data_IF_819226765106
#
_entry.id   IF_819226765106
#
_cell.length_a   1.000
_cell.length_b   1.000
_cell.length_c   1.000
_cell.angle_alpha   90.00
_cell.angle_beta   90.00
_cell.angle_gamma   90.00
#
_symmetry.space_group_name_H-M   'P 1'
#
loop_
_entity.id
_entity.type
_entity.pdbx_description
1 polymer ?
#
# COMPACT_ATOMS: atom_id res chain seq x y z
N UNK A 1 -51.47 29.59 21.19
CA UNK A 1 -50.58 29.92 20.92
C UNK A 1 -49.26 27.69 20.88
N UNK A 2 -49.84 27.23 20.26
CA UNK A 2 -49.01 26.24 20.83
C UNK A 2 -47.32 26.00 20.34
N UNK A 3 -47.02 25.99 21.66
CA UNK A 3 -45.16 26.34 21.59
C UNK A 3 -44.31 25.61 21.11
N UNK A 4 -43.71 25.75 19.80
CA UNK A 4 -42.83 24.49 19.43
C UNK A 4 -41.87 24.42 19.43
N UNK A 5 -41.23 24.71 21.32
CA UNK A 5 -40.36 24.22 22.04
C UNK A 5 -39.37 23.06 21.55
N UNK A 6 -40.75 22.02 21.84
CA UNK A 6 -40.01 20.13 21.24
C UNK A 6 -39.98 20.11 20.20
N UNK A 7 -40.27 20.75 18.94
CA UNK A 7 -40.17 20.15 17.63
C UNK A 7 -38.43 20.95 17.03
N UNK A 8 -38.00 21.55 18.34
CA UNK A 8 -36.97 22.28 17.85
C UNK A 8 -35.72 21.76 18.64
N UNK A 9 -36.30 20.84 19.86
CA UNK A 9 -35.26 20.46 20.38
C UNK A 9 -34.95 18.39 19.39
N UNK A 10 -35.77 18.26 19.04
CA UNK A 10 -35.76 16.97 18.49
C UNK A 10 -35.28 17.04 17.39
N UNK A 11 -35.43 18.12 16.54
CA UNK A 11 -34.59 18.74 15.31
C UNK A 11 -33.12 19.03 15.43
N UNK A 12 -32.26 19.68 17.07
CA UNK A 12 -31.46 19.38 17.16
C UNK A 12 -30.74 18.29 17.47
N UNK A 13 -31.42 17.15 18.07
CA UNK A 13 -30.83 16.09 18.44
C UNK A 13 -30.41 14.80 17.27
N UNK A 14 -31.17 15.33 16.38
CA UNK A 14 -31.01 14.78 14.95
C UNK A 14 -30.03 15.31 14.08
N UNK A 15 -29.14 16.77 14.39
CA UNK A 15 -28.67 17.38 13.92
C UNK A 15 -27.48 16.95 14.52
N UNK A 16 -27.18 16.73 15.68
CA UNK A 16 -26.37 16.13 16.92
C UNK A 16 -25.81 14.29 16.11
N UNK A 17 -26.77 13.72 16.26
CA UNK A 17 -26.65 12.72 15.82
C UNK A 17 -25.90 12.64 14.31
N UNK A 18 -26.21 12.99 13.20
CA UNK A 18 -25.59 12.76 11.94
C UNK A 18 -24.13 13.55 11.89
N UNK A 19 -23.61 14.49 12.58
CA UNK A 19 -22.71 15.00 12.89
C UNK A 19 -21.47 13.88 13.55
N UNK A 20 -21.99 12.98 14.41
CA UNK A 20 -21.39 11.63 15.27
C UNK A 20 -21.51 10.55 13.96
N UNK A 21 -21.60 10.47 13.00
CA UNK A 21 -21.19 9.55 11.52
C UNK A 21 -20.58 10.17 10.99
N UNK A 22 -19.71 10.88 10.54
CA UNK A 22 -18.70 11.17 10.03
C UNK A 22 -17.47 11.76 10.60
N UNK A 23 -16.88 10.91 11.21
CA UNK A 23 -15.58 10.41 11.29
C UNK A 23 -14.82 10.07 10.25
N UNK A 24 -14.02 10.85 9.64
CA UNK A 24 -13.10 10.25 8.60
C UNK A 24 -12.50 8.96 8.98
N UNK A 25 -12.72 7.76 8.08
CA UNK A 25 -11.77 6.93 8.21
C UNK A 25 -10.38 6.81 8.04
N UNK A 26 -9.74 7.11 8.86
CA UNK A 26 -8.51 7.39 8.42
C UNK A 26 -8.05 6.27 7.47
N UNK A 27 -7.66 6.62 6.46
CA UNK A 27 -6.86 5.13 5.77
C UNK A 27 -5.43 4.74 6.07
N UNK A 28 -5.97 3.26 6.67
CA UNK A 28 -4.83 2.77 7.33
C UNK A 28 -3.63 2.12 6.81
N UNK A 29 -3.13 3.14 5.55
CA UNK A 29 -2.11 2.64 5.26
C UNK A 29 -1.15 2.10 5.97
N UNK A 30 -0.29 1.42 5.56
CA UNK A 30 1.43 0.30 6.38
C UNK A 30 2.12 1.85 5.74
N UNK A 31 2.85 2.04 6.75
CA UNK A 31 3.53 3.28 6.38
C UNK A 31 5.58 3.00 7.15
N UNK A 32 6.52 3.32 6.41
CA UNK A 32 7.87 3.16 6.91
C UNK A 32 8.68 4.55 6.28
N UNK A 33 7.97 5.99 7.22
CA UNK A 33 8.68 6.79 6.62
C UNK A 33 10.27 7.08 7.19
N UNK A 34 10.94 6.37 8.21
CA UNK A 34 12.47 6.29 8.37
C UNK A 34 13.28 4.51 8.12
N UNK A 35 12.46 4.06 6.96
CA UNK A 35 13.19 2.78 6.29
C UNK A 35 14.65 3.56 5.42
N UNK A 36 15.17 3.08 5.22
CA UNK A 36 16.11 3.47 3.92
C UNK A 36 16.14 3.42 2.86
N UNK A 37 16.65 4.45 1.82
CA UNK A 37 16.55 4.13 0.62
C UNK A 37 17.32 3.95 -0.13
N UNK A 38 16.89 3.09 -1.09
CA UNK A 38 16.94 2.33 -2.43
C UNK A 38 17.21 2.64 -3.75
N UNK A 39 18.03 2.58 -4.65
CA UNK A 39 17.66 3.39 -5.85
C UNK A 39 17.13 2.10 -6.71
N UNK A 40 16.22 2.34 -7.79
CA UNK A 40 15.67 1.45 -8.71
C UNK A 40 16.39 1.29 -10.13
N UNK A 41 17.02 0.23 -10.31
CA UNK A 41 17.39 0.21 -11.86
C UNK A 41 16.29 -0.58 -12.41
N UNK A 42 15.73 -0.89 -12.41
CA UNK A 42 14.54 -1.82 -13.04
C UNK A 42 13.85 -2.38 -12.17
N UNK A 43 12.62 -2.24 -12.83
CA UNK A 43 11.39 -3.18 -12.18
C UNK A 43 11.35 -4.39 -13.40
N UNK A 44 11.07 -5.81 -12.65
CA UNK A 44 11.67 -6.91 -13.69
C UNK A 44 9.87 -7.82 -13.43
N UNK A 45 9.18 -7.77 -12.52
CA UNK A 45 7.87 -8.17 -12.60
C UNK A 45 6.73 -7.28 -11.49
N UNK A 46 5.57 -8.02 -11.45
CA UNK A 46 4.85 -7.22 -10.55
C UNK A 46 5.33 -6.95 -9.35
N UNK A 47 6.18 -8.08 -8.14
CA UNK A 47 6.67 -7.80 -6.79
C UNK A 47 8.62 -8.30 -7.11
N UNK A 48 9.11 -7.80 -8.39
CA UNK A 48 10.29 -8.08 -8.42
C UNK A 48 11.21 -6.79 -9.15
N UNK A 49 12.07 -6.27 -8.42
CA UNK A 49 12.59 -5.08 -8.76
C UNK A 49 14.58 -5.45 -9.00
N UNK A 50 15.17 -4.76 -9.48
CA UNK A 50 16.45 -4.89 -9.47
C UNK A 50 17.03 -3.22 -8.50
N UNK A 51 18.36 -3.55 -8.31
CA UNK A 51 19.04 -2.38 -7.44
C UNK A 51 20.41 -2.30 -7.76
N UNK A 52 21.35 -1.37 -7.79
CA UNK A 52 22.61 -1.52 -7.66
C UNK A 52 23.46 -2.76 -6.68
N UNK A 53 22.65 -2.98 -5.71
CA UNK A 53 22.68 -3.81 -4.75
C UNK A 53 22.59 -5.26 -4.36
N UNK A 54 21.94 -5.41 -5.77
CA UNK A 54 20.98 -6.74 -6.30
C UNK A 54 19.55 -6.94 -6.37
N UNK A 55 19.04 -8.09 -6.57
CA UNK A 55 17.70 -8.18 -6.71
C UNK A 55 16.62 -8.03 -5.62
N UNK A 56 16.02 -7.41 -5.85
CA UNK A 56 14.72 -7.37 -4.70
C UNK A 56 13.90 -8.00 -5.22
N UNK A 57 12.99 -8.82 -4.38
CA UNK A 57 11.58 -9.44 -4.15
C UNK A 57 10.88 -8.87 -3.15
N UNK A 58 9.76 -8.20 -3.67
CA UNK A 58 8.74 -7.89 -2.46
C UNK A 58 8.69 -9.26 -1.28
N UNK A 59 8.36 -8.67 -0.24
CA UNK A 59 8.14 -9.98 0.77
C UNK A 59 6.55 -10.15 1.13
N UNK A 60 5.95 -9.36 1.41
CA UNK A 60 4.30 -8.82 1.64
C UNK A 60 3.26 -9.71 0.55
N UNK A 61 3.63 -9.38 -0.75
CA UNK A 61 2.89 -10.04 -1.96
C UNK A 61 3.63 -10.71 -2.76
N UNK A 62 2.51 -11.22 -3.03
CA UNK A 62 2.58 -12.47 -4.14
C UNK A 62 1.91 -11.71 -5.74
N UNK A 63 2.54 -11.66 -6.52
CA UNK A 63 1.93 -11.33 -7.99
C UNK A 63 1.41 -12.58 -8.94
N UNK A 64 0.92 -12.09 -9.83
CA UNK A 64 0.94 -12.83 -10.98
C UNK A 64 1.84 -13.46 -11.49
N UNK A 65 2.02 -14.56 -12.13
CA UNK A 65 3.25 -14.51 -12.88
C UNK A 65 3.62 -14.14 -14.60
N UNK A 66 4.20 -13.89 -15.19
CA UNK A 66 4.32 -13.85 -16.75
C UNK A 66 3.83 -14.62 -17.08
N UNK A 67 2.89 -14.09 -18.37
CA UNK A 67 1.62 -14.69 -18.88
C UNK A 67 0.55 -14.80 -18.10
N UNK A 68 0.41 -14.51 -17.11
CA UNK A 68 -1.29 -14.69 -16.35
C UNK A 68 -2.15 -13.79 -16.71
N UNK A 69 -3.10 -13.59 -16.10
CA UNK A 69 -4.24 -12.08 -16.34
C UNK A 69 -3.14 -11.40 -14.99
N UNK A 70 -3.31 -9.84 -15.62
CA UNK A 70 -3.05 -8.47 -14.28
C UNK A 70 -1.53 -8.74 -14.22
N UNK A 71 -0.57 -9.60 -15.05
CA UNK A 71 0.87 -9.75 -14.94
C UNK A 71 1.44 -8.31 -15.29
N UNK A 72 0.65 -8.05 -16.02
CA UNK A 72 1.18 -6.42 -16.98
C UNK A 72 0.91 -5.57 -16.25
N UNK A 73 -0.16 -5.20 -16.05
CA UNK A 73 -0.96 -4.66 -14.80
C UNK A 73 -0.19 -4.20 -13.66
N UNK A 74 0.09 -5.65 -12.71
CA UNK A 74 1.26 -5.58 -11.77
C UNK A 74 2.53 -4.99 -11.92
N UNK A 75 2.87 -5.03 -13.58
CA UNK A 75 4.36 -4.72 -13.14
C UNK A 75 4.56 -3.55 -13.39
N UNK A 76 3.27 -2.74 -14.23
CA UNK A 76 3.07 -1.31 -14.26
C UNK A 76 2.89 -0.82 -12.90
N UNK A 77 2.16 -0.89 -12.39
CA UNK A 77 1.91 -0.50 -11.03
C UNK A 77 3.62 -0.48 -10.22
N UNK A 78 4.17 -1.36 -9.82
CA UNK A 78 5.14 -1.45 -9.37
C UNK A 78 6.15 -0.77 -10.30
N UNK A 79 6.48 -0.43 -11.41
CA UNK A 79 7.31 0.44 -12.00
C UNK A 79 6.13 2.05 -11.92
N UNK A 80 5.52 2.00 -11.30
CA UNK A 80 4.99 3.67 -11.38
C UNK A 80 4.87 3.99 -9.66
N UNK A 81 5.16 2.96 -8.72
CA UNK A 81 4.95 3.30 -7.71
C UNK A 81 6.58 3.08 -6.98
N UNK A 82 7.31 2.56 -7.87
CA UNK A 82 8.63 2.54 -7.19
C UNK A 82 9.48 3.70 -7.86
N UNK A 83 9.02 3.96 -8.87
CA UNK A 83 10.24 5.25 -9.45
C UNK A 83 11.61 4.91 -9.50
N UNK A 84 12.64 6.18 -9.46
CA UNK A 84 13.46 5.90 -9.45
C UNK A 84 14.31 5.46 -7.99
N UNK A 85 13.26 5.18 -7.32
CA UNK A 85 13.61 5.05 -5.64
C UNK A 85 13.25 4.59 -4.82
N UNK A 86 13.32 3.61 -3.97
CA UNK A 86 12.32 2.67 -2.95
C UNK A 86 12.82 3.18 -1.60
N UNK A 87 11.84 2.85 -0.66
CA UNK A 87 12.37 2.63 0.87
C UNK A 87 11.89 0.85 0.97
N UNK A 88 12.88 0.97 1.72
CA UNK A 88 12.83 -0.75 2.21
C UNK A 88 13.40 -1.02 3.51
N UNK A 89 12.18 -1.65 4.05
CA UNK A 89 12.37 -2.89 5.34
C UNK A 89 12.82 -4.63 4.80
N UNK A 90 13.72 -5.05 5.39
CA UNK A 90 14.32 -6.31 5.55
C UNK A 90 13.16 -7.01 6.14
N UNK A 91 12.82 -8.48 5.48
CA UNK A 91 12.09 -9.47 5.78
C UNK A 91 12.19 -9.81 6.96
N UNK A 92 12.01 -10.74 7.80
CA UNK A 92 12.41 -11.63 8.38
C UNK A 92 12.96 -12.76 8.05
N UNK A 93 13.06 -13.03 6.50
CA UNK A 93 14.20 -13.92 6.44
C UNK A 93 15.16 -12.84 5.02
N UNK A 94 16.19 -12.81 5.16
CA UNK A 94 17.10 -12.22 4.10
C UNK A 94 17.13 -12.19 2.92
N UNK A 95 16.62 -13.61 2.60
CA UNK A 95 16.83 -13.69 1.10
C UNK A 95 16.20 -14.97 0.97
N UNK A 96 15.90 -15.85 -0.39
CA UNK A 96 15.61 -16.71 -1.29
C UNK A 96 16.57 -17.87 -1.45
N UNK A 97 16.09 -19.22 -2.00
CA UNK A 97 16.75 -19.82 -2.86
C UNK A 97 17.40 -19.60 -4.13
N UNK A 98 16.96 -18.62 -4.66
CA UNK A 98 17.58 -17.62 -5.87
C UNK A 98 18.48 -17.19 -4.97
N UNK A 99 18.91 -16.68 -4.17
CA UNK A 99 19.82 -15.16 -3.42
C UNK A 99 19.18 -13.83 -3.99
N UNK A 100 18.08 -13.59 -3.97
CA UNK A 100 17.16 -12.70 -4.02
C UNK A 100 17.34 -12.20 -2.18
N UNK A 101 17.44 -10.74 -2.81
CA UNK A 101 16.86 -10.06 -1.34
C UNK A 101 15.06 -9.97 -1.12
N UNK A 102 14.87 -10.13 0.26
CA UNK A 102 13.94 -10.20 0.94
C UNK A 102 13.44 -9.04 1.24
N UNK A 103 12.45 -8.03 1.42
CA UNK A 103 12.12 -6.98 1.91
C UNK A 103 10.69 -6.06 1.41
N UNK A 104 9.91 -5.83 2.85
CA UNK A 104 9.19 -4.87 2.55
C UNK A 104 9.35 -3.75 1.55
N UNK A 105 8.64 -3.59 0.45
CA UNK A 105 9.47 -1.69 -0.34
C UNK A 105 8.06 -0.96 -0.21
N UNK A 106 8.76 0.39 -0.08
CA UNK A 106 7.56 1.24 0.15
C UNK A 106 7.75 2.58 -0.94
N UNK A 107 7.02 3.46 -1.27
CA UNK A 107 7.00 4.37 -1.80
C UNK A 107 8.11 6.05 -1.57
N UNK A 108 8.87 6.12 -1.85
CA UNK A 108 9.99 7.07 -1.73
C UNK A 108 9.01 8.28 -0.73
N UNK A 109 7.34 8.57 -1.00
CA UNK A 109 6.68 8.53 0.53
C UNK A 109 6.31 8.26 1.89
N UNK A 110 6.79 6.97 1.38
CA UNK A 110 6.83 5.90 2.50
C UNK A 110 5.53 5.30 2.37
N UNK A 111 4.76 5.27 1.56
CA UNK A 111 3.38 4.30 1.32
C UNK A 111 3.95 2.39 1.02
N UNK A 112 3.39 1.70 1.48
CA UNK A 112 3.59 0.32 1.39
C UNK A 112 2.99 0.38 0.16
N UNK A 113 3.93 -0.44 -0.86
CA UNK A 113 4.02 -0.84 -2.11
C UNK A 113 3.55 -2.39 -2.10
N UNK A 114 4.02 -3.28 -1.18
CA UNK A 114 3.21 -4.48 -0.85
C UNK A 114 1.70 -4.44 -0.84
N UNK A 115 1.31 -3.47 0.23
CA UNK A 115 -0.43 -3.29 1.01
C UNK A 115 -1.08 -2.55 -0.99
N UNK A 116 -0.66 -1.69 -1.68
CA UNK A 116 -1.36 -1.82 -2.74
C UNK A 116 -1.44 -2.27 -3.53
N UNK A 117 -0.65 -3.04 -3.91
CA UNK A 117 -0.88 -4.28 -4.37
C UNK A 117 -2.31 -5.07 -4.17
N UNK A 118 -1.62 -5.83 -2.99
CA UNK A 118 -3.11 -6.68 -2.88
C UNK A 118 -4.16 -6.06 -2.66
N UNK A 119 -4.20 -4.77 -2.52
CA UNK A 119 -5.46 -3.60 -2.39
C UNK A 119 -6.36 -3.11 -3.58
N UNK A 120 -5.64 -3.25 -4.83
CA UNK A 120 -5.60 -3.16 -6.05
C UNK A 120 -5.78 -4.31 -7.05
N UNK A 121 -5.99 -5.93 -6.16
CA UNK A 121 -6.27 -7.10 -6.53
C UNK A 121 -5.14 -7.37 -7.44
N UNK A 122 -3.91 -7.02 -7.25
CA UNK A 122 -2.86 -7.46 -8.59
C UNK A 122 -1.69 -8.22 -7.84
N UNK A 123 -1.91 -8.82 -6.71
CA UNK A 123 -1.35 -9.66 -5.35
C UNK A 123 -2.09 -10.33 -4.75
N UNK A 124 -1.63 -11.29 -4.11
CA UNK A 124 -2.27 -11.66 -2.89
C UNK A 124 -1.06 -11.66 -1.70
N UNK A 125 -1.38 -11.51 -0.97
CA UNK A 125 -0.71 -11.40 0.57
C UNK A 125 0.15 -12.27 0.90
N UNK A 126 1.35 -12.54 1.39
CA UNK A 126 2.38 -13.60 1.18
C UNK A 126 2.88 -13.80 2.64
#
# INVERSE_FOLDING_TARGET
MLSWWPMKLVLIAILVSIAACSAPVEDTMLRCDDCYEVRVDKVIDGDTLDSPSGRVRLFGVDTPERGQPCAAEATNLLSELAGSSVRVEDGPRLSDQFGRRLAYVYTESGSSIDEILVREGLGTAW
#
